data_IF_516983267413
#
_entry.id   IF_516983267413
#
_cell.length_a   1.000
_cell.length_b   1.000
_cell.length_c   1.000
_cell.angle_alpha   90.00
_cell.angle_beta   90.00
_cell.angle_gamma   90.00
#
_symmetry.space_group_name_H-M   'P 1'
#
loop_
_entity.id
_entity.type
_entity.pdbx_description
1 polymer ?
#
# COMPACT_ATOMS: atom_id res chain seq x y z
N UNK A 1 -6.50 -4.26 -25.19
CA UNK A 1 -5.81 -4.49 -23.77
C UNK A 1 -7.56 -5.47 -23.04
N UNK A 2 -8.10 -4.30 -22.95
CA UNK A 2 -9.48 -5.41 -22.03
C UNK A 2 -9.60 -7.02 -22.50
N UNK A 3 -10.26 -6.81 -24.20
CA UNK A 3 -10.88 -8.25 -24.57
C UNK A 3 -9.82 -9.60 -24.63
N UNK A 4 -8.54 -9.23 -24.75
CA UNK A 4 -7.66 -9.91 -24.53
C UNK A 4 -7.10 -10.65 -23.20
N UNK A 5 -7.28 -9.62 -22.20
CA UNK A 5 -6.47 -10.00 -20.57
C UNK A 5 -8.12 -10.20 -19.89
N UNK A 6 -9.65 -10.24 -19.87
CA UNK A 6 -10.23 -10.08 -18.97
C UNK A 6 -10.61 -11.25 -18.42
N UNK A 7 -10.35 -12.54 -18.87
CA UNK A 7 -10.10 -13.83 -17.95
C UNK A 7 -9.17 -13.96 -17.03
N UNK A 8 -7.76 -13.38 -16.87
CA UNK A 8 -6.89 -13.22 -15.82
C UNK A 8 -7.71 -13.21 -14.48
N UNK A 9 -7.26 -14.03 -13.57
CA UNK A 9 -7.73 -13.62 -12.02
C UNK A 9 -6.81 -12.87 -11.02
N UNK A 10 -5.29 -12.34 -11.91
CA UNK A 10 -4.40 -11.69 -11.22
C UNK A 10 -4.37 -10.38 -11.64
N UNK A 11 -5.27 -10.05 -13.33
CA UNK A 11 -5.39 -8.85 -13.09
C UNK A 11 -6.65 -7.67 -12.51
N UNK A 12 -6.18 -7.01 -11.98
CA UNK A 12 -7.27 -6.62 -10.72
C UNK A 12 -7.55 -4.79 -10.89
N UNK A 13 -7.40 -4.77 -11.51
CA UNK A 13 -7.32 -3.32 -11.82
C UNK A 13 -6.81 -2.71 -13.45
N UNK A 14 -7.81 -2.21 -14.28
CA UNK A 14 -7.16 -1.69 -15.08
C UNK A 14 -6.19 0.06 -15.15
N UNK A 15 -5.65 -0.09 -15.96
CA UNK A 15 -5.29 1.66 -16.40
C UNK A 15 -5.38 1.91 -17.64
N UNK A 16 -5.77 3.34 -17.64
CA UNK A 16 -6.08 3.93 -18.67
C UNK A 16 -4.54 4.35 -19.87
N UNK A 17 -3.61 4.51 -19.22
CA UNK A 17 -2.44 4.76 -19.46
C UNK A 17 -1.38 5.07 -18.44
N UNK A 18 -0.32 6.44 -19.13
CA UNK A 18 0.42 7.06 -18.18
C UNK A 18 0.50 8.63 -18.85
N UNK A 19 0.95 9.27 -17.91
CA UNK A 19 1.57 10.32 -18.01
C UNK A 19 0.67 11.50 -19.09
N UNK A 20 -0.30 11.59 -19.62
CA UNK A 20 -0.86 11.80 -20.98
C UNK A 20 -1.85 12.63 -20.40
N UNK A 21 -1.66 13.70 -19.55
CA UNK A 21 -2.41 14.62 -19.01
C UNK A 21 -3.90 13.98 -18.96
N UNK A 22 -4.75 14.92 -18.92
CA UNK A 22 -6.41 14.84 -18.66
C UNK A 22 -7.42 14.81 -19.64
N UNK A 23 -8.68 14.21 -20.34
CA UNK A 23 -9.72 15.25 -21.03
C UNK A 23 -10.00 14.05 -21.97
N UNK A 24 -11.48 14.51 -22.50
CA UNK A 24 -12.30 13.86 -22.63
C UNK A 24 -11.96 12.17 -23.51
N UNK A 25 -11.17 11.86 -24.08
CA UNK A 25 -10.97 10.57 -24.54
C UNK A 25 -10.60 9.67 -23.36
N UNK A 26 -9.67 10.34 -22.23
CA UNK A 26 -9.41 9.76 -21.26
C UNK A 26 -10.98 9.29 -20.13
N UNK A 27 -12.20 10.34 -20.38
CA UNK A 27 -13.35 9.86 -19.83
C UNK A 27 -14.28 8.91 -20.33
N UNK A 28 -14.19 9.21 -21.49
CA UNK A 28 -14.82 7.76 -22.88
C UNK A 28 -14.19 6.90 -22.71
N UNK A 29 -12.74 6.64 -22.30
CA UNK A 29 -12.26 5.26 -22.01
C UNK A 29 -12.69 4.66 -21.02
N UNK A 30 -12.73 5.78 -20.03
CA UNK A 30 -13.09 5.08 -18.35
C UNK A 30 -14.38 4.22 -18.74
N UNK A 31 -15.26 5.20 -19.39
CA UNK A 31 -16.49 5.27 -19.40
C UNK A 31 -16.84 3.65 -19.90
N UNK A 32 -16.34 3.42 -21.17
CA UNK A 32 -15.98 2.22 -21.92
C UNK A 32 -15.40 1.40 -21.24
N UNK A 33 -14.45 1.20 -20.20
CA UNK A 33 -14.16 0.17 -18.91
C UNK A 33 -15.36 0.02 -18.64
N UNK A 34 -15.89 0.94 -17.46
CA UNK A 34 -16.90 0.67 -16.38
C UNK A 34 -18.27 -0.30 -17.24
N UNK A 35 -18.27 0.37 -18.73
CA UNK A 35 -19.59 -0.92 -19.04
C UNK A 35 -18.72 -2.06 -19.43
N UNK A 36 -17.84 -2.16 -19.97
CA UNK A 36 -17.60 -3.46 -20.61
C UNK A 36 -17.19 -4.54 -19.42
N UNK A 37 -16.26 -3.83 -18.62
CA UNK A 37 -15.97 -4.89 -17.35
C UNK A 37 -16.09 -4.18 -16.21
N UNK A 38 -17.19 -4.26 -15.37
CA UNK A 38 -17.20 -3.66 -13.91
C UNK A 38 -17.10 -4.55 -13.23
N UNK A 39 -16.61 -5.58 -13.34
CA UNK A 39 -16.04 -6.26 -12.21
C UNK A 39 -14.51 -5.79 -11.36
N UNK A 40 -13.76 -4.92 -12.05
CA UNK A 40 -12.42 -4.20 -11.31
C UNK A 40 -12.57 -2.12 -11.81
N UNK A 41 -11.96 -2.38 -10.69
CA UNK A 41 -11.69 -0.74 -10.63
C UNK A 41 -10.88 0.16 -11.93
N UNK A 42 -10.99 0.83 -12.56
CA UNK A 42 -10.42 2.24 -13.70
C UNK A 42 -9.20 2.72 -12.62
N UNK A 43 -7.99 2.86 -12.83
CA UNK A 43 -6.76 3.88 -12.22
C UNK A 43 -6.98 4.68 -13.48
N UNK A 44 -6.37 6.26 -13.20
CA UNK A 44 -5.43 6.84 -14.27
C UNK A 44 -4.69 8.15 -13.65
N UNK A 45 -3.43 8.07 -13.28
CA UNK A 45 -2.77 9.41 -12.98
C UNK A 45 -2.76 10.99 -13.12
N UNK A 46 -3.19 10.55 -14.95
CA UNK A 46 -2.73 11.66 -15.37
C UNK A 46 -3.93 13.21 -15.16
N UNK A 47 -3.43 14.02 -15.42
CA UNK A 47 -4.20 15.13 -14.70
C UNK A 47 -4.57 15.50 -13.15
N UNK A 48 -3.53 15.24 -12.57
CA UNK A 48 -3.40 15.14 -11.64
C UNK A 48 -3.87 13.91 -10.21
N UNK A 49 -4.03 13.19 -10.52
CA UNK A 49 -4.05 11.54 -9.97
C UNK A 49 -5.46 11.52 -9.45
N UNK A 50 -6.70 12.40 -9.15
CA UNK A 50 -7.85 12.56 -8.96
C UNK A 50 -9.17 13.03 -9.95
N UNK A 51 -8.37 12.91 -10.59
CA UNK A 51 -9.30 13.68 -12.11
C UNK A 51 -11.01 12.23 -12.28
N UNK A 52 -12.25 12.69 -12.56
CA UNK A 52 -13.23 11.65 -12.96
C UNK A 52 -12.90 10.32 -13.74
N UNK A 53 -12.15 10.09 -14.37
CA UNK A 53 -11.53 9.31 -14.67
C UNK A 53 -10.79 8.05 -13.93
N UNK A 54 -11.13 8.70 -12.65
CA UNK A 54 -10.24 7.04 -11.97
C UNK A 54 -11.01 6.74 -10.81
N UNK A 55 -10.92 5.81 -10.63
CA UNK A 55 -11.85 4.80 -9.40
C UNK A 55 -10.53 5.30 -8.05
N UNK A 56 -9.43 5.33 -8.08
CA UNK A 56 -8.47 5.72 -7.14
C UNK A 56 -7.76 6.99 -7.19
N UNK A 57 -7.38 6.92 -6.21
CA UNK A 57 -6.19 8.21 -5.99
C UNK A 57 -4.92 7.88 -6.50
N UNK A 58 -4.25 8.05 -7.46
CA UNK A 58 -3.09 7.23 -7.66
C UNK A 58 -2.06 8.10 -8.11
N UNK A 59 -1.45 9.06 -7.65
CA UNK A 59 -0.37 9.53 -7.54
C UNK A 59 0.88 9.35 -7.56
N UNK A 60 1.61 9.67 -8.47
CA UNK A 60 3.61 9.00 -8.40
C UNK A 60 3.93 10.36 -7.79
N UNK A 61 5.12 9.69 -6.69
CA UNK A 61 5.91 10.24 -6.12
C UNK A 61 5.20 11.45 -4.97
N UNK A 62 3.84 11.86 -4.91
CA UNK A 62 3.79 12.55 -3.77
C UNK A 62 3.99 12.01 -2.27
N UNK A 63 4.88 12.89 -1.45
CA UNK A 63 5.36 12.58 -0.55
C UNK A 63 4.08 12.29 0.79
N UNK A 64 5.09 11.46 1.96
CA UNK A 64 3.95 11.18 3.11
C UNK A 64 3.73 12.57 3.68
N UNK A 65 4.33 13.35 4.38
CA UNK A 65 4.14 14.59 4.90
C UNK A 65 3.98 16.03 4.41
N UNK A 66 4.41 16.51 2.81
CA UNK A 66 4.57 17.33 2.33
C UNK A 66 4.07 17.70 1.15
N UNK A 67 3.31 18.56 1.11
CA UNK A 67 2.54 18.95 -0.10
C UNK A 67 3.51 19.21 -1.14
N UNK A 68 3.65 19.04 -2.52
CA UNK A 68 3.88 19.93 -3.49
C UNK A 68 2.85 20.34 -4.19
N UNK A 69 3.08 21.71 -4.32
CA UNK A 69 2.21 22.46 -5.32
C UNK A 69 2.52 23.18 -6.29
N UNK A 70 2.28 22.32 -7.36
CA UNK A 70 2.35 22.05 -9.02
C UNK A 70 1.35 22.77 -9.45
N UNK A 71 1.25 24.36 -10.47
CA UNK A 71 -0.19 24.61 -11.20
C UNK A 71 -0.77 23.71 -11.82
N UNK A 72 -1.89 23.95 -11.49
CA UNK A 72 -2.85 22.74 -12.31
C UNK A 72 -3.22 21.67 -11.85
N UNK A 73 -2.17 20.96 -11.30
CA UNK A 73 -1.50 19.49 -10.61
C UNK A 73 -0.77 18.89 -9.23
N UNK A 74 -1.47 19.57 -8.53
CA UNK A 74 -0.62 19.65 -6.54
C UNK A 74 -0.93 18.17 -6.52
N UNK A 75 0.12 17.92 -6.05
CA UNK A 75 0.44 17.06 -5.25
C UNK A 75 0.29 16.97 -3.99
N UNK A 76 -0.68 16.92 -3.46
CA UNK A 76 -0.97 16.81 -1.82
C UNK A 76 -0.14 15.51 -0.99
N UNK A 77 0.36 16.01 0.39
CA UNK A 77 0.73 14.89 0.92
C UNK A 77 -0.36 13.50 1.20
N UNK A 78 0.28 12.70 1.13
CA UNK A 78 -0.85 11.11 1.15
C UNK A 78 -1.77 11.02 1.99
N UNK A 79 -1.36 11.47 3.48
CA UNK A 79 -1.89 11.76 4.73
C UNK A 79 -3.00 12.63 4.62
N UNK A 80 -2.70 13.91 4.16
CA UNK A 80 -3.90 14.97 3.51
C UNK A 80 -4.62 14.39 2.42
N UNK A 81 -4.13 14.10 1.55
CA UNK A 81 -5.35 14.22 0.13
C UNK A 81 -6.64 13.19 0.54
N UNK A 82 -6.33 11.99 1.41
CA UNK A 82 -7.50 11.14 1.72
C UNK A 82 -8.14 11.69 2.57
N UNK A 83 -8.15 12.66 2.91
CA UNK A 83 -8.66 13.47 3.99
C UNK A 83 -9.02 15.00 3.69
N UNK A 84 -9.05 15.38 2.22
CA UNK A 84 -9.95 16.33 1.71
C UNK A 84 -11.27 16.33 1.01
N UNK A 85 -12.03 17.16 1.80
CA UNK A 85 -13.13 17.40 1.84
C UNK A 85 -13.99 16.37 0.38
N UNK A 86 -14.64 15.54 0.89
CA UNK A 86 -15.50 14.71 -0.33
C UNK A 86 -15.01 13.90 -0.73
N UNK A 87 -13.50 13.71 -0.35
CA UNK A 87 -12.33 12.39 -0.87
C UNK A 87 -12.96 11.40 -0.41
N UNK A 88 -13.47 10.20 -1.03
CA UNK A 88 -13.85 8.57 -0.51
C UNK A 88 -13.03 7.62 -1.27
N UNK A 89 -12.06 7.95 -2.19
CA UNK A 89 -11.39 7.08 -3.17
C UNK A 89 -10.46 6.28 -2.30
N UNK A 90 -10.08 4.93 -2.53
CA UNK A 90 -9.20 4.74 -1.73
C UNK A 90 -7.75 5.47 -2.81
N UNK A 91 -6.23 5.37 -1.59
CA UNK A 91 -5.24 5.93 -2.42
C UNK A 91 -3.95 4.86 -2.24
N UNK A 92 -3.93 4.79 -3.90
CA UNK A 92 -2.89 3.71 -3.85
C UNK A 92 -1.61 4.41 -5.06
N UNK A 93 -0.36 4.74 -4.68
CA UNK A 93 1.06 5.42 -5.76
C UNK A 93 1.18 4.47 -6.78
N UNK A 94 0.79 4.60 -7.82
CA UNK A 94 1.09 4.16 -8.85
C UNK A 94 2.36 4.07 -9.22
N UNK A 95 3.24 5.33 -8.61
CA UNK A 95 4.90 5.30 -8.93
C UNK A 95 4.98 6.22 -6.96
N UNK A 96 6.07 5.20 -6.44
CA UNK A 96 6.73 6.13 -5.25
C UNK A 96 8.00 5.40 -5.18
N UNK A 97 9.09 6.07 -4.27
CA UNK A 97 9.92 5.74 -3.68
C UNK A 97 11.26 5.32 -5.00
N UNK A 98 11.45 6.61 -5.92
CA UNK A 98 12.20 6.35 -7.17
C UNK A 98 13.68 5.68 -6.85
N UNK A 99 13.80 4.48 -7.10
CA UNK A 99 15.42 3.85 -6.24
C UNK A 99 16.56 4.11 -7.70
N UNK A 100 16.78 5.08 -7.93
CA UNK A 100 17.92 5.16 -9.13
C UNK A 100 19.18 5.62 -8.30
N UNK A 101 20.40 5.43 -8.12
CA UNK A 101 21.84 5.42 -7.44
C UNK A 101 21.34 4.90 -5.84
N UNK A 102 22.16 5.83 -4.97
CA UNK A 102 21.76 5.86 -3.36
C UNK A 102 20.43 6.68 -3.30
N UNK A 103 19.42 6.11 -3.34
CA UNK A 103 18.25 6.48 -3.08
C UNK A 103 17.57 5.90 -1.98
N UNK A 104 16.06 5.81 -2.04
CA UNK A 104 15.48 5.07 -1.16
C UNK A 104 15.79 5.44 0.63
N UNK A 105 16.30 6.91 0.94
CA UNK A 105 15.58 7.43 1.66
C UNK A 105 14.40 7.91 2.11
N UNK A 106 14.49 7.90 3.22
CA UNK A 106 12.44 7.98 3.95
C UNK A 106 11.54 6.92 3.11
N UNK A 107 12.05 5.90 2.63
CA UNK A 107 11.13 4.74 2.73
C UNK A 107 10.26 4.07 3.78
N UNK A 108 10.65 4.34 4.90
CA UNK A 108 10.27 3.68 5.90
C UNK A 108 9.23 4.50 6.16
N UNK A 109 8.97 6.08 5.95
CA UNK A 109 7.95 6.56 6.23
C UNK A 109 6.90 6.41 5.65
N UNK A 110 7.00 5.88 4.29
CA UNK A 110 5.84 5.14 3.38
C UNK A 110 5.01 4.06 4.36
N UNK A 111 5.49 3.18 4.24
CA UNK A 111 5.11 2.14 5.27
C UNK A 111 4.94 2.23 6.50
N UNK A 112 4.99 3.35 7.51
CA UNK A 112 4.38 3.65 8.50
C UNK A 112 3.05 4.17 8.44
N UNK A 113 3.04 5.37 7.06
CA UNK A 113 1.92 6.07 6.66
C UNK A 113 1.08 4.43 6.15
N UNK A 114 1.43 3.66 5.95
CA UNK A 114 0.50 2.56 4.96
C UNK A 114 -0.20 2.04 6.09
N UNK A 115 -2.00 1.74 6.14
CA UNK A 115 -2.55 1.04 6.85
C UNK A 115 -1.80 -0.66 6.82
N UNK A 116 -1.63 -0.98 8.23
CA UNK A 116 -1.25 -1.91 8.39
C UNK A 116 -2.42 -3.03 7.83
N UNK A 117 -2.20 -4.20 7.04
CA UNK A 117 -3.08 -4.96 7.52
C UNK A 117 -3.01 -5.94 8.28
N UNK A 118 -3.59 -6.20 9.45
CA UNK A 118 -3.30 -6.98 10.67
C UNK A 118 -3.96 -8.40 10.30
N UNK A 119 -3.12 -8.90 10.42
CA UNK A 119 -3.49 -10.76 10.20
C UNK A 119 -4.33 -11.38 10.98
N UNK A 120 -5.82 -11.55 10.22
CA UNK A 120 -6.55 -11.82 11.25
C UNK A 120 -5.73 -13.16 12.22
N UNK A 121 -6.65 -12.37 13.10
CA UNK A 121 -6.09 -13.09 14.79
C UNK A 121 -5.85 -14.71 14.28
N UNK A 122 -4.95 -15.46 14.54
CA UNK A 122 -4.64 -16.59 14.25
C UNK A 122 -5.85 -17.52 15.41
N UNK A 123 -6.47 -18.13 15.15
CA UNK A 123 -7.49 -18.98 16.24
C UNK A 123 -6.58 -20.05 16.14
N UNK A 124 -5.99 -20.36 16.99
CA UNK A 124 -5.49 -21.36 18.20
C UNK A 124 -6.48 -22.28 18.28
N UNK A 125 -6.21 -23.12 17.39
CA UNK A 125 -6.85 -24.26 17.88
C UNK A 125 -6.30 -24.95 18.81
N UNK A 126 -6.67 -25.10 20.44
CA UNK A 126 -6.28 -25.89 21.07
C UNK A 126 -7.02 -27.14 21.05
N UNK A 127 -6.18 -28.06 21.36
CA UNK A 127 -6.41 -29.50 20.99
C UNK A 127 -7.62 -29.83 21.83
N UNK A 128 -8.37 -29.51 22.35
CA UNK A 128 -9.41 -29.44 23.45
C UNK A 128 -10.81 -28.70 22.93
N UNK A 129 -10.65 -28.36 21.47
CA UNK A 129 -11.64 -27.74 21.29
C UNK A 129 -12.74 -26.50 22.09
N UNK A 130 -11.70 -25.74 22.66
CA UNK A 130 -11.95 -24.41 22.96
C UNK A 130 -11.58 -23.42 22.52
N UNK A 131 -12.59 -22.34 21.94
CA UNK A 131 -11.97 -21.16 21.44
C UNK A 131 -11.34 -20.20 22.42
N UNK A 132 -10.27 -19.94 22.69
CA UNK A 132 -9.72 -19.11 23.66
C UNK A 132 -9.14 -17.79 23.28
N UNK A 133 -10.16 -16.59 22.80
CA UNK A 133 -9.43 -15.37 21.93
C UNK A 133 -7.98 -15.15 22.70
N UNK A 134 -6.99 -14.99 22.35
CA UNK A 134 -5.89 -14.84 23.00
C UNK A 134 -5.98 -13.58 22.63
N UNK A 135 -5.71 -12.70 24.06
CA UNK A 135 -5.84 -11.14 24.71
C UNK A 135 -4.54 -10.74 23.43
N UNK A 136 -4.31 -9.48 22.61
CA UNK A 136 -3.91 -9.10 21.79
C UNK A 136 -2.50 -8.03 23.01
N UNK A 137 -0.84 -8.58 22.44
CA UNK A 137 -0.07 -8.14 23.83
C UNK A 137 -0.28 -6.56 23.51
N UNK A 138 -0.20 -6.32 24.90
CA UNK A 138 0.11 -4.36 24.87
C UNK A 138 1.06 -3.72 23.64
N UNK A 139 1.03 -2.77 23.10
CA UNK A 139 2.08 -2.11 22.70
C UNK A 139 3.05 -1.98 23.64
N UNK A 140 4.32 -2.09 23.01
CA UNK A 140 5.80 -1.83 23.95
C UNK A 140 6.65 -3.01 23.21
N UNK A 141 6.58 -3.97 22.32
CA UNK A 141 7.53 -4.87 22.18
C UNK A 141 7.87 -4.12 20.76
N UNK A 142 9.36 -3.48 20.66
CA UNK A 142 10.05 -3.17 19.92
C UNK A 142 10.68 -4.34 19.17
N UNK A 143 10.94 -4.11 17.71
CA UNK A 143 11.24 -5.44 16.93
C UNK A 143 12.60 -5.16 17.23
N UNK A 144 13.30 -5.90 18.03
CA UNK A 144 14.58 -6.66 18.29
C UNK A 144 14.44 -8.27 16.87
N UNK A 145 15.60 -7.35 16.13
CA UNK A 145 15.34 -8.54 14.81
C UNK A 145 16.42 -9.69 15.56
N UNK A 146 16.34 -10.87 14.60
CA UNK A 146 17.11 -11.94 15.21
C UNK A 146 18.59 -12.11 15.17
N UNK A 147 18.55 -12.30 16.61
CA UNK A 147 20.16 -12.40 16.82
C UNK A 147 20.60 -13.80 16.53
N UNK A 148 21.33 -14.04 16.27
CA UNK A 148 21.83 -15.14 15.45
C UNK A 148 22.36 -16.25 17.12
N UNK A 149 22.07 -17.28 16.72
CA UNK A 149 22.59 -18.32 18.36
C UNK A 149 23.73 -18.22 18.28
N UNK A 150 24.76 -18.07 19.23
CA UNK A 150 26.08 -18.49 19.59
C UNK A 150 25.93 -19.29 21.00
N UNK A 151 25.70 -20.22 21.09
CA UNK A 151 25.42 -21.23 22.39
C UNK A 151 26.77 -21.60 22.74
N UNK A 152 26.82 -20.69 24.07
CA UNK A 152 28.16 -20.89 24.75
C UNK A 152 27.65 -21.83 25.31
N UNK A 153 28.60 -23.13 25.92
CA UNK A 153 28.26 -24.15 26.28
C UNK A 153 29.01 -23.70 27.80
N UNK A 154 28.46 -23.39 28.70
CA UNK A 154 30.09 -23.37 30.60
C UNK A 154 29.73 -24.32 31.03
N UNK A 155 30.75 -25.55 30.55
CA UNK A 155 31.33 -26.30 31.35
C UNK A 155 31.78 -25.71 32.90
N UNK A 156 30.51 -26.27 33.71
CA UNK A 156 30.86 -25.94 35.35
C UNK A 156 32.18 -27.02 35.82
N UNK A 157 33.22 -26.87 35.61
CA UNK A 157 34.05 -27.36 36.97
C UNK A 157 34.17 -26.87 38.29
N UNK A 158 33.59 -28.02 38.77
CA UNK A 158 33.52 -28.26 40.60
C UNK A 158 34.82 -28.82 40.78
N UNK A 159 36.01 -28.43 41.62
CA UNK A 159 37.03 -29.05 42.70
C UNK A 159 36.69 -28.40 43.95
N UNK A 160 36.92 -29.53 44.79
CA UNK A 160 36.97 -29.53 46.09
C UNK A 160 38.18 -30.35 46.44
N UNK A 161 39.08 -29.67 47.09
CA UNK A 161 39.63 -30.15 47.42
C UNK A 161 41.60 -29.18 48.13
#
# INVERSE_FOLDING_TARGET
MLQSHRNHPSIIIWSLGNESGCGANHEAMYHWLKREDPTRPVQYEGGGADSTATDIICPMYARVERDQLIPAVPKWSIKKWIGLPGEQRPLILCEYAHAMGNSLGNFADYWQAFPRISAPARAALSGTGQIRQLKRPSRTAAWAGPTAGILATRQTTGSSA
#
